data_IF_547817533234
#
_entry.id   IF_547817533234
#
_cell.length_a   1.000
_cell.length_b   1.000
_cell.length_c   1.000
_cell.angle_alpha   90.00
_cell.angle_beta   90.00
_cell.angle_gamma   90.00
#
_symmetry.space_group_name_H-M   'P 1'
#
loop_
_entity.id
_entity.type
_entity.pdbx_description
1 polymer ?
#
# COMPACT_ATOMS: atom_id res chain seq x y z
N UNK A 1 -53.41 -45.06 -33.05
CA UNK A 1 -53.15 -43.59 -32.61
C UNK A 1 -51.99 -44.76 -31.79
N UNK A 2 -50.55 -44.05 -32.36
CA UNK A 2 -49.41 -44.45 -31.40
C UNK A 2 -49.48 -43.06 -30.28
N UNK A 3 -48.51 -43.56 -29.48
CA UNK A 3 -48.45 -42.59 -27.79
C UNK A 3 -47.33 -42.12 -28.69
N UNK A 4 -47.75 -40.52 -28.75
CA UNK A 4 -46.21 -39.85 -28.65
C UNK A 4 -45.73 -39.53 -27.43
N UNK A 5 -44.36 -40.31 -27.27
CA UNK A 5 -43.84 -40.46 -26.18
C UNK A 5 -43.03 -38.91 -25.73
N UNK A 6 -43.28 -38.02 -25.21
CA UNK A 6 -42.39 -36.60 -25.20
C UNK A 6 -41.49 -36.83 -24.48
N UNK A 7 -40.39 -36.86 -24.94
CA UNK A 7 -38.93 -36.72 -24.54
C UNK A 7 -38.86 -35.39 -23.57
N UNK A 8 -38.87 -35.49 -22.86
CA UNK A 8 -38.01 -34.09 -21.96
C UNK A 8 -36.74 -33.92 -22.16
N UNK A 9 -36.85 -32.81 -22.51
CA UNK A 9 -35.55 -31.95 -22.43
C UNK A 9 -34.54 -32.21 -21.37
N UNK A 10 -32.96 -32.44 -21.82
CA UNK A 10 -31.86 -33.24 -21.21
C UNK A 10 -31.81 -31.98 -20.42
N UNK A 11 -31.63 -32.72 -18.93
CA UNK A 11 -30.86 -32.03 -17.88
C UNK A 11 -29.73 -30.99 -18.02
N UNK A 12 -30.30 -29.94 -18.29
CA UNK A 12 -28.26 -29.39 -18.72
C UNK A 12 -27.73 -29.03 -17.22
N UNK A 13 -26.40 -29.45 -17.10
CA UNK A 13 -25.73 -29.07 -15.79
C UNK A 13 -25.25 -28.01 -15.87
N UNK A 14 -25.64 -27.34 -14.81
CA UNK A 14 -24.96 -25.75 -14.80
C UNK A 14 -23.88 -25.86 -13.66
N UNK A 15 -22.55 -25.87 -13.78
CA UNK A 15 -21.48 -26.19 -12.86
C UNK A 15 -20.69 -24.84 -12.53
N UNK A 16 -21.17 -24.28 -11.16
CA UNK A 16 -20.94 -22.86 -10.39
C UNK A 16 -19.40 -23.37 -9.56
N UNK A 17 -18.39 -23.10 -10.22
CA UNK A 17 -17.05 -23.07 -9.40
C UNK A 17 -17.67 -21.49 -8.41
N UNK A 18 -17.41 -21.84 -7.20
CA UNK A 18 -17.90 -20.71 -5.75
C UNK A 18 -16.83 -20.69 -4.80
N UNK A 19 -16.51 -19.39 -4.50
CA UNK A 19 -15.33 -19.62 -3.59
C UNK A 19 -16.65 -19.16 -1.59
N UNK A 20 -16.69 -20.38 -0.98
CA UNK A 20 -16.79 -20.18 0.31
C UNK A 20 -16.12 -19.39 1.12
N UNK A 21 -16.63 -18.14 1.06
CA UNK A 21 -16.19 -17.28 2.77
C UNK A 21 -16.47 -18.14 3.95
N UNK A 22 -14.92 -18.39 4.73
CA UNK A 22 -15.43 -18.75 5.82
C UNK A 22 -14.95 -17.81 6.52
N UNK A 23 -13.90 -17.05 6.88
CA UNK A 23 -13.58 -15.73 7.64
C UNK A 23 -13.27 -14.60 6.92
N UNK A 24 -13.18 -13.87 7.75
CA UNK A 24 -13.33 -12.29 6.82
C UNK A 24 -12.68 -11.32 8.38
N UNK A 25 -11.46 -10.81 7.99
CA UNK A 25 -11.25 -9.51 8.66
C UNK A 25 -11.42 -8.19 7.87
N UNK A 26 -11.43 -7.35 8.63
CA UNK A 26 -11.49 -5.88 8.26
C UNK A 26 -11.03 -4.88 8.91
N UNK A 27 -9.70 -4.45 8.41
CA UNK A 27 -9.02 -3.52 9.21
C UNK A 27 -9.30 -2.21 8.90
N UNK A 28 -10.37 -1.25 9.33
CA UNK A 28 -10.73 -0.07 9.21
C UNK A 28 -9.54 0.95 9.45
N UNK A 29 -9.71 1.66 7.73
CA UNK A 29 -8.40 3.26 8.23
C UNK A 29 -7.02 2.52 8.77
N UNK A 30 -6.36 1.83 8.08
CA UNK A 30 -5.16 1.68 8.69
C UNK A 30 -4.07 2.36 7.47
N UNK A 31 -3.65 2.86 8.31
CA UNK A 31 -2.50 4.05 7.93
C UNK A 31 -1.43 2.68 7.53
N UNK A 32 -1.34 3.35 6.15
CA UNK A 32 -0.04 2.30 5.36
C UNK A 32 0.81 3.02 4.82
N UNK A 33 0.87 4.41 4.52
CA UNK A 33 2.20 5.07 4.92
C UNK A 33 2.31 5.99 6.27
N UNK A 34 3.36 5.36 6.95
CA UNK A 34 3.58 6.11 7.82
C UNK A 34 5.34 6.77 8.55
N UNK A 35 6.06 6.98 8.91
CA UNK A 35 7.04 6.99 9.70
C UNK A 35 6.85 6.09 11.17
N UNK A 36 8.56 5.86 11.87
CA UNK A 36 8.11 5.11 13.65
C UNK A 36 8.51 6.26 14.16
N UNK A 37 8.12 6.62 15.28
CA UNK A 37 8.51 7.92 16.22
C UNK A 37 9.60 7.10 16.99
N UNK A 38 10.82 8.29 17.23
CA UNK A 38 11.90 7.66 17.53
C UNK A 38 12.33 8.62 18.81
N UNK A 39 12.86 8.39 19.83
CA UNK A 39 13.20 8.72 21.01
C UNK A 39 14.13 8.35 21.51
N UNK A 40 15.79 9.39 21.47
CA UNK A 40 16.95 9.05 21.62
C UNK A 40 17.17 8.26 20.61
N UNK A 41 16.89 8.29 19.90
CA UNK A 41 17.42 7.12 18.76
C UNK A 41 16.94 6.16 18.43
N UNK A 42 16.16 5.31 19.54
CA UNK A 42 15.44 4.40 19.58
C UNK A 42 13.78 4.23 19.60
N UNK A 43 13.35 3.17 18.69
CA UNK A 43 12.03 3.10 17.93
C UNK A 43 11.29 2.86 18.87
N UNK A 44 10.00 3.65 18.75
CA UNK A 44 9.52 3.67 19.89
C UNK A 44 7.93 2.68 20.08
N UNK A 45 7.89 1.89 18.19
CA UNK A 45 6.48 1.61 17.71
C UNK A 45 5.19 2.41 17.64
N UNK A 46 5.58 4.09 17.75
CA UNK A 46 4.26 4.48 17.53
C UNK A 46 4.65 5.17 16.14
N UNK A 47 3.23 4.98 15.53
CA UNK A 47 3.05 5.63 13.82
C UNK A 47 3.25 7.63 13.79
N UNK A 48 3.89 7.92 13.31
CA UNK A 48 3.29 9.33 13.13
C UNK A 48 3.51 9.35 11.37
N UNK A 49 2.80 10.60 10.87
CA UNK A 49 3.04 11.28 9.59
C UNK A 49 4.33 10.84 8.91
N UNK A 50 4.35 10.31 7.73
CA UNK A 50 5.71 10.61 6.93
C UNK A 50 5.91 11.96 6.53
N UNK A 51 7.29 12.16 7.53
CA UNK A 51 7.78 13.40 7.46
C UNK A 51 8.43 13.68 5.62
N UNK A 52 8.16 14.32 4.95
CA UNK A 52 8.30 14.95 3.64
C UNK A 52 8.97 16.39 3.89
N UNK A 53 10.46 16.67 3.11
CA UNK A 53 11.10 17.83 3.17
C UNK A 53 10.87 18.34 1.53
N UNK A 54 9.94 18.54 0.85
CA UNK A 54 9.33 18.63 -0.62
C UNK A 54 10.46 20.06 -1.05
N UNK A 55 11.34 19.48 -2.06
CA UNK A 55 11.72 21.13 -2.41
C UNK A 55 10.87 22.14 -3.07
N UNK A 56 11.74 23.16 -2.82
CA UNK A 56 11.04 24.05 -3.33
C UNK A 56 11.04 24.66 -4.59
N UNK A 57 10.64 25.33 -5.42
CA UNK A 57 10.98 25.89 -6.44
C UNK A 57 11.82 26.92 -6.31
N UNK A 58 12.26 27.39 -7.10
CA UNK A 58 12.87 29.17 -7.13
C UNK A 58 12.63 29.71 -8.36
N UNK A 59 12.34 30.88 -7.95
CA UNK A 59 11.97 32.15 -9.47
C UNK A 59 13.32 32.39 -9.56
N UNK A 60 13.18 33.35 -11.07
CA UNK A 60 14.39 33.89 -11.42
C UNK A 60 15.42 34.72 -10.84
N UNK A 61 15.58 35.04 -9.84
CA UNK A 61 16.09 35.61 -8.18
C UNK A 61 16.75 34.52 -7.99
N UNK A 62 16.19 33.24 -8.08
CA UNK A 62 16.79 32.37 -7.06
C UNK A 62 16.25 32.45 -5.39
N UNK A 63 14.93 33.10 -5.31
CA UNK A 63 13.81 32.85 -4.21
C UNK A 63 13.08 31.80 -4.46
N UNK A 64 13.14 31.42 -3.34
CA UNK A 64 11.92 30.06 -2.64
C UNK A 64 10.87 30.22 -2.88
N UNK A 65 10.08 29.35 -3.74
CA UNK A 65 9.00 29.90 -3.89
C UNK A 65 8.45 28.11 -2.98
N UNK A 66 7.58 28.56 -2.25
CA UNK A 66 7.26 27.40 -1.18
C UNK A 66 6.34 26.48 -1.14
N UNK A 67 5.76 25.41 -0.89
CA UNK A 67 4.59 24.26 -1.46
C UNK A 67 3.48 25.08 -0.79
N UNK A 68 2.55 25.33 -1.52
CA UNK A 68 1.29 25.82 -0.87
C UNK A 68 0.31 24.47 -0.84
N UNK A 69 -0.02 23.23 -1.68
CA UNK A 69 -0.78 22.60 -1.28
C UNK A 69 -0.12 21.25 -1.67
N UNK A 70 -0.31 19.80 -1.65
CA UNK A 70 0.03 18.70 -2.22
C UNK A 70 -1.56 17.59 -2.19
N UNK A 71 -1.47 16.83 -3.31
CA UNK A 71 -2.60 16.01 -3.53
C UNK A 71 -2.42 14.54 -4.08
N UNK A 72 -2.68 13.74 -3.45
CA UNK A 72 -2.34 12.11 -4.04
C UNK A 72 -3.52 11.93 -5.33
N UNK A 73 -2.65 12.40 -6.55
CA UNK A 73 -3.39 12.20 -7.42
C UNK A 73 -3.80 10.52 -7.74
N UNK A 74 -2.90 9.84 -7.57
CA UNK A 74 -3.07 7.98 -8.13
C UNK A 74 -1.87 7.11 -6.86
N UNK A 75 -2.89 6.07 -6.38
CA UNK A 75 -1.84 5.33 -6.14
C UNK A 75 -1.44 3.78 -7.28
N UNK A 76 -0.32 3.87 -7.40
CA UNK A 76 0.11 2.75 -8.48
C UNK A 76 0.05 1.23 -7.93
N UNK A 77 -0.83 0.40 -7.51
CA UNK A 77 0.13 -0.93 -7.16
C UNK A 77 0.73 -2.03 -8.01
N UNK A 78 1.51 -2.64 -7.42
CA UNK A 78 2.83 -3.27 -8.55
C UNK A 78 2.20 -4.51 -8.85
N UNK A 79 3.04 -4.95 -9.90
CA UNK A 79 2.15 -5.93 -10.79
C UNK A 79 1.85 -7.43 -9.77
N UNK A 80 1.14 -8.36 -9.59
CA UNK A 80 1.01 -9.58 -8.56
C UNK A 80 0.69 -9.14 -6.99
N UNK A 81 0.32 -7.42 -6.88
CA UNK A 81 0.02 -7.20 -5.77
C UNK A 81 -1.45 -6.66 -5.84
N UNK A 82 -1.86 -6.69 -4.15
CA UNK A 82 -1.83 -7.43 -3.08
C UNK A 82 -1.66 -8.85 -2.88
N UNK A 83 -0.56 -9.36 -1.88
CA UNK A 83 -0.83 -10.65 -1.77
C UNK A 83 -0.64 -10.97 -0.99
N UNK A 84 -1.52 -12.16 -0.26
CA UNK A 84 -1.43 -13.07 0.72
C UNK A 84 -0.51 -14.32 1.20
N UNK A 85 -0.47 -14.13 2.23
CA UNK A 85 0.14 -15.47 2.06
C UNK A 85 -0.46 -16.20 3.75
N UNK A 86 -0.91 -17.25 3.47
CA UNK A 86 -1.24 -18.01 4.59
C UNK A 86 -0.04 -18.83 5.63
N UNK A 87 0.14 -17.96 6.26
CA UNK A 87 1.52 -19.12 7.53
C UNK A 87 1.23 -19.90 8.38
N UNK A 88 1.45 -21.32 8.34
CA UNK A 88 1.01 -22.21 8.87
C UNK A 88 -0.68 -22.28 9.19
N UNK A 89 -1.15 -23.11 10.77
CA UNK A 89 -2.39 -22.71 10.43
C UNK A 89 -2.89 -21.75 11.54
N UNK A 90 -1.84 -20.61 11.72
CA UNK A 90 -2.10 -19.57 12.74
C UNK A 90 -2.52 -17.98 12.25
N UNK A 91 -1.70 -17.97 11.53
CA UNK A 91 -1.79 -16.40 10.68
C UNK A 91 -2.02 -16.18 9.36
N UNK A 92 -2.00 -15.03 8.92
CA UNK A 92 -2.84 -14.60 7.26
C UNK A 92 -1.74 -13.16 7.64
N UNK A 93 -0.73 -13.03 5.97
CA UNK A 93 0.25 -11.95 6.08
C UNK A 93 -0.66 -11.26 4.29
N UNK A 94 -1.13 -10.44 4.78
CA UNK A 94 -1.38 -9.27 3.76
C UNK A 94 -0.04 -8.10 3.69
N UNK A 95 0.45 -8.25 2.15
CA UNK A 95 1.63 -7.40 1.53
C UNK A 95 0.78 -6.75 0.70
N UNK A 96 0.96 -5.00 0.40
CA UNK A 96 0.83 -4.63 -0.45
C UNK A 96 2.53 -4.12 -0.76
N UNK A 97 2.52 -3.77 -2.50
CA UNK A 97 3.33 -3.00 -2.98
C UNK A 97 2.37 -2.17 -3.63
N UNK A 98 3.45 -0.34 -3.75
CA UNK A 98 3.07 0.63 -4.23
C UNK A 98 3.72 1.40 -4.59
N UNK A 99 3.73 2.36 -5.30
CA UNK A 99 3.70 4.09 -5.87
C UNK A 99 3.07 4.71 -5.18
N UNK A 100 2.91 6.29 -5.12
CA UNK A 100 2.17 7.35 -4.82
C UNK A 100 2.85 8.20 -5.94
N UNK A 101 1.62 9.04 -6.45
CA UNK A 101 2.07 9.95 -7.59
C UNK A 101 1.22 11.20 -6.79
N UNK A 102 1.63 12.00 -6.31
CA UNK A 102 1.30 13.39 -6.10
C UNK A 102 2.06 14.73 -6.75
N UNK A 103 0.53 15.64 -7.05
CA UNK A 103 0.81 17.00 -7.33
C UNK A 103 0.93 17.54 -6.03
N UNK A 104 1.98 18.48 -6.61
CA UNK A 104 2.55 19.65 -5.77
C UNK A 104 2.41 21.21 -6.29
N UNK A 105 1.38 21.70 -5.46
CA UNK A 105 0.97 23.01 -6.24
C UNK A 105 1.57 24.38 -5.02
N UNK A 106 2.20 24.95 -5.86
CA UNK A 106 3.61 25.78 -5.11
C UNK A 106 2.97 27.29 -4.86
N UNK A 107 3.07 28.52 -4.38
CA UNK A 107 2.84 29.88 -3.55
C UNK A 107 1.71 30.48 -5.21
N UNK A 108 3.14 30.01 -6.25
CA UNK A 108 2.99 30.87 -7.71
C UNK A 108 1.99 30.19 -8.74
N UNK A 109 1.13 29.38 -8.42
CA UNK A 109 0.21 28.34 -9.04
C UNK A 109 1.05 27.50 -9.68
N UNK A 110 2.27 27.96 -9.71
CA UNK A 110 2.82 26.35 -10.25
C UNK A 110 2.66 24.96 -10.27
N UNK A 111 3.05 24.50 -10.93
CA UNK A 111 2.82 22.76 -10.30
C UNK A 111 3.63 22.12 -10.86
N UNK A 112 4.18 20.99 -9.90
CA UNK A 112 5.03 19.68 -10.32
C UNK A 112 4.46 18.55 -9.77
N UNK A 113 4.87 17.49 -10.35
CA UNK A 113 4.57 16.03 -10.51
C UNK A 113 5.48 15.24 -9.41
N UNK A 114 5.32 15.10 -7.99
CA UNK A 114 6.35 13.64 -7.51
C UNK A 114 5.87 12.44 -7.36
N UNK A 115 6.42 11.52 -7.93
CA UNK A 115 6.81 9.84 -7.51
C UNK A 115 7.25 9.38 -6.32
N UNK A 116 6.64 8.76 -5.50
CA UNK A 116 7.25 8.38 -4.11
C UNK A 116 7.11 6.94 -4.10
N UNK A 117 8.11 6.09 -3.80
CA UNK A 117 9.16 6.59 -3.58
C UNK A 117 10.60 7.17 -3.95
N UNK A 118 10.30 7.09 -5.70
CA UNK A 118 10.96 7.20 -6.75
C UNK A 118 11.70 8.65 -6.76
N UNK A 119 11.27 9.73 -6.05
CA UNK A 119 11.91 11.18 -6.36
C UNK A 119 12.00 11.09 -4.48
N UNK A 120 12.97 10.38 -3.94
CA UNK A 120 13.15 10.62 -2.14
C UNK A 120 14.75 10.64 -2.39
N UNK A 121 15.35 10.96 -1.64
CA UNK A 121 16.67 11.27 -1.00
C UNK A 121 16.89 11.10 0.34
N UNK A 122 17.68 10.81 1.05
CA UNK A 122 18.06 10.91 2.18
C UNK A 122 18.66 12.14 2.88
N UNK A 123 18.00 12.56 4.05
CA UNK A 123 18.46 14.36 4.65
C UNK A 123 19.85 14.59 4.05
N UNK A 124 21.09 13.74 4.07
CA UNK A 124 22.06 14.49 3.89
C UNK A 124 22.78 14.51 2.47
N UNK A 125 21.78 13.77 1.43
CA UNK A 125 21.93 13.20 0.31
C UNK A 125 20.82 13.90 -0.46
N UNK A 126 21.73 14.44 -2.22
CA UNK A 126 20.65 15.44 -2.98
C UNK A 126 21.25 15.01 -4.59
N UNK A 127 20.17 14.13 -5.20
CA UNK A 127 20.73 13.93 -6.93
C UNK A 127 20.00 14.71 -7.42
N UNK A 128 20.40 15.93 -7.81
CA UNK A 128 19.45 16.94 -9.09
C UNK A 128 18.85 16.38 -10.12
N UNK A 129 19.15 14.84 -10.62
CA UNK A 129 18.66 14.66 -11.82
C UNK A 129 17.03 13.73 -11.26
N UNK A 130 16.53 13.28 -9.86
CA UNK A 130 15.63 12.44 -9.00
C UNK A 130 15.08 13.25 -7.75
N UNK A 131 16.09 14.25 -6.94
CA UNK A 131 15.45 14.03 -5.78
C UNK A 131 14.52 15.53 -6.06
N UNK A 132 12.98 14.93 -5.14
CA UNK A 132 12.04 16.43 -4.87
C UNK A 132 11.44 16.13 -3.96
N UNK A 133 11.92 15.00 -3.13
CA UNK A 133 11.59 15.49 -1.74
C UNK A 133 12.54 14.65 -1.37
N UNK A 134 12.74 15.04 0.60
CA UNK A 134 14.09 14.38 1.30
C UNK A 134 12.99 13.65 2.54
N UNK A 135 13.34 12.95 2.99
CA UNK A 135 13.15 11.80 4.52
C UNK A 135 13.99 12.16 5.18
N UNK A 136 13.65 11.88 6.22
CA UNK A 136 14.57 11.67 7.64
C UNK A 136 15.57 11.06 8.27
N UNK A 137 16.87 10.55 8.43
CA UNK A 137 17.30 9.74 8.66
C UNK A 137 17.14 7.98 9.33
N UNK A 138 16.01 8.21 9.87
CA UNK A 138 14.95 7.66 10.51
C UNK A 138 14.17 6.37 9.28
N UNK A 139 13.75 6.86 8.06
CA UNK A 139 13.36 6.17 7.31
C UNK A 139 14.30 5.91 6.16
N UNK A 140 15.76 6.70 5.71
CA UNK A 140 16.57 5.94 5.11
C UNK A 140 17.74 6.50 5.67
N UNK A 141 18.34 5.77 5.69
CA UNK A 141 19.57 6.07 6.69
C UNK A 141 20.97 7.06 6.25
N UNK A 142 22.37 6.96 6.83
CA UNK A 142 22.88 8.20 6.05
C UNK A 142 23.91 7.03 4.73
N UNK A 143 23.44 6.01 4.52
CA UNK A 143 23.97 5.33 3.26
C UNK A 143 23.11 5.25 1.90
N UNK A 144 21.65 5.79 2.36
CA UNK A 144 21.19 5.52 1.53
C UNK A 144 20.43 4.36 1.65
N UNK A 145 20.32 3.33 2.77
CA UNK A 145 19.13 2.19 2.91
C UNK A 145 18.03 2.76 3.45
N UNK A 146 17.02 2.51 2.84
CA UNK A 146 15.85 2.07 3.72
C UNK A 146 15.74 1.66 4.97
N UNK A 147 15.20 2.28 6.02
CA UNK A 147 14.82 1.50 7.39
C UNK A 147 13.53 0.76 7.51
N UNK A 148 13.43 -0.35 7.82
CA UNK A 148 12.46 -0.97 8.25
C UNK A 148 11.56 -0.49 9.41
N UNK A 149 9.88 0.22 9.32
CA UNK A 149 9.34 0.88 10.02
C UNK A 149 8.95 -0.11 10.86
N UNK A 150 8.42 0.42 11.91
CA UNK A 150 7.43 -0.43 13.43
C UNK A 150 8.06 -2.06 13.85
N UNK A 151 9.41 -2.35 13.91
CA UNK A 151 10.64 -3.23 13.74
C UNK A 151 9.61 -4.24 15.34
N UNK A 152 9.72 -3.38 16.35
CA UNK A 152 9.52 -3.09 17.76
C UNK A 152 8.30 -4.04 18.15
N UNK A 153 7.16 -3.62 17.26
CA UNK A 153 6.23 -3.69 17.61
C UNK A 153 5.43 -5.04 17.55
N UNK A 154 4.81 -6.04 18.05
CA UNK A 154 4.58 -7.56 17.97
C UNK A 154 2.88 -7.46 17.78
N UNK A 155 1.88 -6.72 18.20
CA UNK A 155 0.89 -6.59 17.88
C UNK A 155 0.14 -5.16 17.48
N UNK A 156 -0.30 -4.97 16.14
CA UNK A 156 -0.56 -6.58 15.33
C UNK A 156 0.98 -6.22 14.66
N UNK A 157 1.39 -7.61 13.79
CA UNK A 157 2.84 -7.30 13.43
C UNK A 157 2.09 -6.69 11.80
N UNK A 158 2.95 -5.17 12.06
CA UNK A 158 2.73 -4.33 10.95
C UNK A 158 3.97 -4.16 10.62
N UNK A 159 4.56 -3.82 9.37
CA UNK A 159 5.68 -3.02 8.66
C UNK A 159 5.36 -2.42 7.65
N UNK A 160 6.35 -1.19 7.97
CA UNK A 160 6.51 -0.45 5.96
C UNK A 160 7.83 -0.17 5.99
N UNK A 161 8.47 -0.45 4.56
CA UNK A 161 9.74 -0.18 3.92
C UNK A 161 9.77 0.03 2.82
N UNK A 162 10.66 0.66 2.30
CA UNK A 162 10.89 1.19 1.03
C UNK A 162 11.57 0.24 0.60
N UNK A 163 11.67 -0.29 -0.67
CA UNK A 163 12.62 -1.07 -1.64
C UNK A 163 13.06 -0.73 -2.56
N UNK A 164 14.74 -1.10 -2.37
CA UNK A 164 15.62 -0.16 -2.87
C UNK A 164 16.54 -0.97 -3.70
N UNK A 165 16.69 -0.40 -5.06
CA UNK A 165 17.61 -1.51 -6.34
C UNK A 165 19.13 -0.67 -5.82
N UNK A 166 19.39 0.14 -4.75
CA UNK A 166 20.58 0.81 -4.48
C UNK A 166 20.06 2.20 -4.09
N UNK A 167 21.01 2.65 -3.68
CA UNK A 167 21.36 4.25 -3.46
C UNK A 167 20.74 5.20 -4.45
N UNK A 168 19.54 6.10 -3.56
CA UNK A 168 18.74 6.77 -4.47
C UNK A 168 17.88 6.31 -5.43
N UNK A 169 17.46 4.84 -5.80
CA UNK A 169 17.21 4.09 -6.65
C UNK A 169 16.24 3.23 -5.67
N UNK A 170 14.82 3.89 -5.34
CA UNK A 170 13.77 3.57 -4.68
C UNK A 170 12.15 3.21 -5.28
N UNK A 171 12.20 1.88 -5.83
CA UNK A 171 11.02 1.69 -6.72
C UNK A 171 9.90 1.63 -6.56
N UNK A 172 9.45 1.12 -5.09
CA UNK A 172 8.36 1.06 -4.38
C UNK A 172 8.48 1.17 -2.95
N UNK A 173 7.18 1.38 -2.06
CA UNK A 173 6.44 0.84 -0.95
C UNK A 173 6.65 -0.55 -0.96
N UNK A 174 6.77 -1.38 0.06
CA UNK A 174 6.15 -2.46 0.75
C UNK A 174 5.57 -2.46 2.49
N UNK A 175 4.27 -2.41 2.30
CA UNK A 175 3.35 -2.65 3.55
C UNK A 175 3.02 -3.47 3.56
N UNK A 176 2.99 -4.30 5.07
CA UNK A 176 2.57 -5.57 5.51
C UNK A 176 1.99 -5.68 6.67
N UNK A 177 0.73 -6.46 7.01
CA UNK A 177 0.19 -6.77 7.89
C UNK A 177 0.02 -8.26 8.15
N UNK A 178 0.35 -8.77 9.51
CA UNK A 178 0.28 -10.44 9.59
C UNK A 178 -0.89 -10.31 10.52
N UNK A 179 -2.31 -10.79 10.64
CA UNK A 179 -3.05 -10.93 11.36
C UNK A 179 -3.76 -12.53 11.79
N UNK A 180 -3.32 -12.91 13.06
CA UNK A 180 -3.64 -13.92 13.55
C UNK A 180 -4.79 -14.69 12.74
N UNK A 181 -6.10 -15.63 12.50
CA UNK A 181 -6.59 -16.44 12.31
C UNK A 181 -7.72 -16.04 13.74
N UNK A 182 -7.22 -16.13 14.75
CA UNK A 182 -8.01 -15.61 16.29
C UNK A 182 -9.00 -14.28 15.85
N UNK A 183 -8.34 -13.32 15.07
CA UNK A 183 -9.00 -11.62 15.03
C UNK A 183 -9.72 -12.29 14.12
N UNK A 184 -10.24 -13.24 13.19
CA UNK A 184 -11.14 -13.03 12.02
C UNK A 184 -12.59 -12.97 12.53
N UNK A 185 -13.79 -12.66 12.23
CA UNK A 185 -15.13 -12.41 12.28
C UNK A 185 -15.41 -14.24 12.39
N UNK A 186 -14.63 -15.15 12.21
CA UNK A 186 -15.09 -16.56 12.32
C UNK A 186 -14.12 -17.30 12.83
N UNK A 187 -14.16 -18.22 13.59
CA UNK A 187 -12.89 -19.25 14.23
C UNK A 187 -12.92 -20.39 13.12
N UNK A 188 -12.20 -20.61 12.64
CA UNK A 188 -11.73 -21.47 11.41
C UNK A 188 -11.43 -23.14 12.07
N UNK A 189 -12.21 -23.96 11.35
CA UNK A 189 -12.05 -24.94 11.62
C UNK A 189 -10.91 -26.07 11.10
N UNK A 190 -9.97 -27.08 12.27
CA UNK A 190 -9.01 -27.80 11.56
C UNK A 190 -8.98 -28.28 10.54
N UNK A 191 -10.27 -28.87 10.11
CA UNK A 191 -10.33 -29.36 8.47
C UNK A 191 -10.31 -28.27 7.34
N UNK A 192 -11.17 -27.32 8.03
CA UNK A 192 -11.23 -26.27 6.92
C UNK A 192 -9.66 -25.40 6.82
N UNK A 193 -8.95 -25.34 7.65
CA UNK A 193 -7.48 -25.08 7.78
C UNK A 193 -6.29 -25.62 6.78
N UNK A 194 -6.99 -27.20 6.83
CA UNK A 194 -5.95 -28.33 6.32
C UNK A 194 -6.83 -28.81 4.43
N UNK A 195 -7.54 -27.80 4.31
CA UNK A 195 -8.07 -27.88 3.13
C UNK A 195 -7.14 -27.37 1.52
N UNK A 196 -6.66 -28.22 0.65
CA UNK A 196 -5.73 -27.88 -0.26
C UNK A 196 -5.88 -26.65 -1.21
N UNK A 197 -6.96 -26.39 -0.70
CA UNK A 197 -7.92 -25.20 -1.78
C UNK A 197 -7.98 -23.60 -0.99
N UNK A 198 -7.62 -24.00 0.36
CA UNK A 198 -7.94 -22.85 1.46
C UNK A 198 -7.03 -21.44 0.36
N UNK A 199 -7.83 -20.64 0.55
CA UNK A 199 -7.06 -19.52 -0.23
C UNK A 199 -7.23 -18.10 0.60
N UNK A 200 -6.40 -16.74 0.40
CA UNK A 200 -7.38 -15.60 1.19
C UNK A 200 -7.06 -14.82 -0.19
N UNK A 201 -8.28 -13.63 0.12
CA UNK A 201 -8.53 -12.88 -1.00
C UNK A 201 -8.65 -11.21 -0.22
N UNK A 202 -7.93 -10.80 -0.85
CA UNK A 202 -7.51 -9.10 -0.80
C UNK A 202 -8.44 -8.38 -0.81
N UNK A 203 -9.23 -7.58 -0.04
CA UNK A 203 -10.53 -6.19 -0.69
C UNK A 203 -9.60 -5.00 -0.21
N UNK A 204 -8.99 -3.86 -0.88
CA UNK A 204 -8.56 -2.69 -0.64
C UNK A 204 -10.20 -1.90 -0.77
N UNK A 205 -10.46 -0.65 -0.01
CA UNK A 205 -11.28 0.45 0.20
C UNK A 205 -11.31 1.15 0.81
N UNK A 206 -12.18 2.48 0.26
CA UNK A 206 -11.66 3.86 1.36
C UNK A 206 -10.07 4.47 1.49
N UNK A 207 -9.58 4.39 0.09
CA UNK A 207 -8.15 5.01 0.26
C UNK A 207 -8.46 6.69 0.31
N UNK A 208 -8.04 7.01 1.62
CA UNK A 208 -7.99 8.37 2.35
C UNK A 208 -6.74 8.65 2.39
N UNK A 209 -6.11 10.04 2.64
CA UNK A 209 -4.76 11.09 2.78
C UNK A 209 -5.57 11.94 3.75
N UNK A 210 -4.26 12.38 4.61
CA UNK A 210 -4.07 13.88 4.88
C UNK A 210 -2.84 14.07 4.90
N UNK A 211 -2.81 15.54 4.52
CA UNK A 211 -1.88 16.07 4.47
C UNK A 211 -1.70 17.29 5.24
N UNK A 212 -0.63 17.88 5.77
CA UNK A 212 -0.34 19.00 6.60
C UNK A 212 0.74 19.47 5.69
N UNK A 213 1.31 20.89 5.79
CA UNK A 213 2.09 21.54 4.68
C UNK A 213 2.10 22.66 5.99
N UNK A 214 3.72 22.50 6.78
CA UNK A 214 3.34 22.90 8.39
C UNK A 214 4.91 24.25 7.91
N UNK A 215 6.04 24.86 7.39
CA UNK A 215 6.98 25.17 7.36
C UNK A 215 7.89 25.18 6.31
N UNK A 216 8.99 26.02 5.92
CA UNK A 216 9.71 26.27 5.01
C UNK A 216 10.79 25.83 5.66
N UNK A 217 11.70 25.20 5.57
CA UNK A 217 12.98 24.76 5.90
C UNK A 217 14.31 24.54 5.18
N UNK A 218 15.21 25.11 5.66
CA UNK A 218 16.47 24.51 4.98
C UNK A 218 17.43 23.18 5.20
N UNK A 219 17.32 22.22 4.41
CA UNK A 219 18.11 21.33 4.38
C UNK A 219 19.84 21.30 3.44
N UNK A 220 20.47 21.41 4.83
CA UNK A 220 22.13 20.91 3.98
C UNK A 220 22.13 19.33 3.81
N UNK A 221 22.33 19.68 2.16
CA UNK A 221 23.10 18.09 1.92
C UNK A 221 24.23 17.87 1.18
N UNK A 222 24.64 16.79 0.74
CA UNK A 222 25.83 17.05 -0.47
C UNK A 222 24.87 15.83 -1.66
N UNK A 223 25.30 17.24 -2.74
CA UNK A 223 25.45 16.90 -3.90
C UNK A 223 25.92 15.82 -4.68
N UNK A 224 25.36 14.92 -4.61
CA UNK A 224 25.94 13.32 -4.91
C UNK A 224 26.68 13.56 -6.51
N UNK A 225 26.38 14.42 -7.36
CA UNK A 225 26.90 14.73 -8.78
C UNK A 225 28.02 15.29 -8.43
N UNK A 226 28.34 16.84 -7.55
CA UNK A 226 29.57 17.27 -7.29
C UNK A 226 30.40 17.10 -6.38
N UNK A 227 30.03 16.88 -5.55
CA UNK A 227 30.43 16.01 -4.27
C UNK A 227 30.51 17.52 -3.05
N UNK A 228 29.71 18.58 -3.33
CA UNK A 228 29.60 20.03 -2.62
C UNK A 228 28.85 19.65 -1.43
N UNK A 229 28.63 20.40 -0.63
CA UNK A 229 27.48 20.77 0.42
C UNK A 229 27.15 21.56 -0.40
N UNK A 230 25.48 21.85 -0.63
CA UNK A 230 24.15 22.64 -0.98
C UNK A 230 23.12 22.77 0.27
N UNK A 231 22.85 24.04 -0.01
CA UNK A 231 21.42 24.33 1.17
C UNK A 231 20.17 24.44 0.41
N UNK A 232 19.27 23.00 0.51
CA UNK A 232 17.87 22.96 -0.34
C UNK A 232 17.10 23.68 0.60
N UNK A 233 16.53 25.14 -0.27
CA UNK A 233 15.09 25.26 0.25
C UNK A 233 13.80 24.22 0.09
N UNK A 234 13.47 23.78 1.65
CA UNK A 234 12.27 22.63 1.44
C UNK A 234 11.07 23.06 1.83
N UNK A 235 9.82 22.55 1.94
CA UNK A 235 8.34 23.05 2.53
C UNK A 235 8.55 21.52 3.48
N UNK A 236 8.32 21.47 4.49
CA UNK A 236 7.91 20.79 5.39
C UNK A 236 6.78 19.89 5.52
N UNK A 237 6.31 18.93 4.94
CA UNK A 237 5.15 18.15 5.04
C UNK A 237 4.70 16.86 5.68
N UNK A 238 3.59 16.75 6.14
CA UNK A 238 3.19 15.74 7.07
C UNK A 238 2.06 14.56 6.43
N UNK A 239 2.58 13.73 5.66
CA UNK A 239 1.95 12.67 4.83
C UNK A 239 1.21 11.41 5.16
N UNK A 240 -0.17 11.35 5.68
CA UNK A 240 -0.42 9.76 5.79
C UNK A 240 -1.77 9.52 4.68
N UNK A 241 -1.15 7.78 4.33
CA UNK A 241 -2.09 6.88 4.00
C UNK A 241 -2.78 6.41 4.32
N UNK A 242 -4.33 6.53 4.57
CA UNK A 242 -4.77 5.27 5.15
C UNK A 242 -5.90 4.39 3.90
N UNK A 243 -6.39 3.48 4.61
CA UNK A 243 -6.92 2.22 3.58
C UNK A 243 -7.97 1.49 4.52
N UNK A 244 -8.72 0.57 4.03
CA UNK A 244 -9.25 -0.46 4.83
C UNK A 244 -8.77 -1.72 3.77
N UNK A 245 -8.70 -2.27 4.92
CA UNK A 245 -7.65 -3.38 4.20
C UNK A 245 -8.47 -4.81 4.80
N UNK A 246 -9.05 -5.28 3.85
CA UNK A 246 -10.49 -6.56 3.66
C UNK A 246 -9.55 -7.99 3.49
N UNK A 247 -9.50 -8.87 4.71
CA UNK A 247 -8.96 -10.12 4.32
C UNK A 247 -10.08 -11.20 3.99
N UNK A 248 -10.23 -11.70 3.24
CA UNK A 248 -11.24 -13.04 3.49
C UNK A 248 -10.64 -14.50 2.95
N UNK A 249 -10.54 -15.12 3.86
CA UNK A 249 -10.50 -16.82 3.98
C UNK A 249 -11.35 -17.71 3.21
N UNK A 250 -11.43 -18.22 2.46
CA UNK A 250 -12.35 -19.14 1.86
C UNK A 250 -11.59 -20.13 0.58
N UNK A 251 -12.43 -21.27 0.77
CA UNK A 251 -12.04 -22.65 -0.03
C UNK A 251 -13.21 -22.55 -0.73
N UNK A 252 -12.61 -23.54 -2.31
CA UNK A 252 -13.20 -23.74 -3.07
C UNK A 252 -14.30 -24.32 -3.01
N UNK A 253 -15.41 -24.38 -3.69
CA UNK A 253 -16.68 -25.23 -3.39
C UNK A 253 -17.41 -24.95 -4.46
N UNK A 254 -17.54 -26.09 -5.17
CA UNK A 254 -18.83 -26.72 -6.39
C UNK A 254 -20.32 -26.59 -5.39
N UNK A 255 -21.30 -25.59 -6.48
CA UNK A 255 -22.66 -25.58 -6.29
C UNK A 255 -23.31 -25.93 -7.69
N UNK A 256 -23.38 -26.94 -7.90
CA UNK A 256 -24.36 -28.12 -9.11
C UNK A 256 -25.77 -28.04 -8.52
N UNK A 257 -26.01 -27.04 -9.80
CA UNK A 257 -27.79 -26.38 -9.66
C UNK A 257 -28.60 -27.56 -11.42
N UNK A 258 -29.24 -28.18 -10.43
CA UNK A 258 -29.85 -29.31 -11.62
C UNK A 258 -31.39 -27.95 -11.73
N UNK A 259 -32.04 -28.02 -13.03
CA UNK A 259 -32.60 -27.08 -13.80
C UNK A 259 -32.70 -27.60 -15.15
N UNK A 260 -33.87 -27.46 -15.64
CA UNK A 260 -34.70 -27.37 -16.96
C UNK A 260 -34.68 -26.07 -17.36
N UNK A 261 -33.55 -25.71 -18.66
CA UNK A 261 -33.86 -24.28 -18.64
C UNK A 261 -34.61 -23.94 -19.57
N UNK A 262 -35.36 -22.59 -19.52
CA UNK A 262 -36.87 -22.59 -19.87
C UNK A 262 -36.63 -21.92 -21.22
N UNK A 263 -35.35 -22.34 -21.74
CA UNK A 263 -35.27 -21.81 -23.42
C UNK A 263 -35.91 -23.17 -24.39
N UNK A 264 -36.11 -23.99 -23.58
CA UNK A 264 -37.02 -25.36 -24.38
C UNK A 264 -38.55 -25.44 -24.20
N UNK A 265 -38.89 -24.23 -23.82
CA UNK A 265 -40.42 -24.42 -23.71
C UNK A 265 -40.74 -23.92 -25.13
N UNK A 266 -40.95 -24.78 -26.00
CA UNK A 266 -42.09 -24.49 -26.94
C UNK A 266 -43.13 -24.66 -26.22
N UNK A 267 -44.13 -23.69 -26.73
CA UNK A 267 -46.06 -23.25 -26.99
C UNK A 267 -46.79 -24.37 -26.54
#
# INVERSE_FOLDING_TARGET
>A
MEEVVRHLPNKQILDIFAKRVLAKKTLTKYQIVFQENYTGGTPTGEKIPLKLYILNRLDPNNEPIPVKCLKLCKRVIAEGYPQNSIICNSKSKVTLRFQLILLVEYEDNSFDIITLPNNLSHRFQYDPNITKAIVQGTVIDSNGVPILQRQSTTVPYETLIINSNGVNDYPSFTYSVTIPFSEFDNALKKCELQDPTLQSYILLKNLSYDIDVIDVVNVEATNIVTSQTVTLSTSEVDFSLFEDIIDKLGIDQDVIIEGIPEAECED
#
